data_IF_561821189516
#
_entry.id   IF_561821189516
#
_cell.length_a   1.000
_cell.length_b   1.000
_cell.length_c   1.000
_cell.angle_alpha   90.00
_cell.angle_beta   90.00
_cell.angle_gamma   90.00
#
_symmetry.space_group_name_H-M   'P 1'
#
loop_
_entity.id
_entity.type
_entity.pdbx_description
1 polymer ?
#
# COMPACT_ATOMS: atom_id res chain seq x y z
N UNK A 1 -16.27 -7.91 -7.82
CA UNK A 1 -15.50 -7.07 -8.36
C UNK A 1 -13.94 -6.24 -6.97
N UNK A 2 -13.46 -6.53 -7.41
CA UNK A 2 -12.05 -6.16 -6.34
C UNK A 2 -11.77 -4.90 -6.20
N UNK A 3 -11.69 -4.42 -5.22
CA UNK A 3 -11.10 -2.82 -5.34
C UNK A 3 -9.85 -2.45 -5.99
N UNK A 4 -9.59 -2.23 -7.21
CA UNK A 4 -7.98 -2.15 -7.65
C UNK A 4 -7.54 -0.93 -6.77
N UNK A 5 -6.26 -1.34 -6.28
CA UNK A 5 -5.31 -0.39 -5.24
C UNK A 5 -5.08 0.79 -6.21
N UNK A 6 -4.80 1.92 -5.91
CA UNK A 6 -4.03 2.88 -6.68
C UNK A 6 -2.98 3.04 -6.64
N UNK A 7 -2.59 2.93 -7.88
CA UNK A 7 -0.60 3.24 -8.11
C UNK A 7 0.03 3.91 -7.34
N UNK A 8 -0.34 4.88 -6.79
CA UNK A 8 0.42 5.93 -5.70
C UNK A 8 -0.35 6.28 -4.40
N UNK A 9 0.25 6.26 -3.44
CA UNK A 9 -0.42 7.04 -2.37
C UNK A 9 -0.81 8.34 -2.67
N UNK A 10 -2.59 8.57 -2.01
CA UNK A 10 -2.93 10.30 -2.46
C UNK A 10 -2.57 10.83 -1.13
N UNK A 11 -1.48 11.31 -0.93
CA UNK A 11 -0.74 11.94 0.57
C UNK A 11 -2.17 12.62 1.34
N UNK A 12 -2.67 13.54 0.32
CA UNK A 12 -3.84 14.50 -0.05
C UNK A 12 -5.50 14.21 0.54
N UNK A 13 -5.77 12.91 0.31
CA UNK A 13 -7.04 12.19 0.46
C UNK A 13 -6.68 10.63 1.89
N UNK A 14 -6.94 11.42 3.25
CA UNK A 14 -6.70 10.21 4.05
C UNK A 14 -8.06 9.08 3.98
N UNK A 15 -9.23 8.94 2.86
CA UNK A 15 -10.33 8.63 3.55
C UNK A 15 -10.19 7.73 1.74
N UNK A 16 -9.07 7.73 0.86
CA UNK A 16 -9.69 6.89 -0.04
C UNK A 16 -9.67 5.23 -0.04
N UNK A 17 -11.02 4.71 -0.38
CA UNK A 17 -10.79 2.97 -0.11
C UNK A 17 -10.06 1.89 -0.57
N UNK A 18 -9.02 3.02 -1.72
CA UNK A 18 -8.51 2.27 -2.75
C UNK A 18 -7.09 2.02 -2.15
N UNK A 19 -6.29 3.21 -1.23
CA UNK A 19 -5.18 2.90 -0.12
C UNK A 19 -4.04 1.72 -0.40
N UNK A 20 -3.30 1.81 -0.92
CA UNK A 20 -2.56 0.09 -1.02
C UNK A 20 -1.71 0.26 0.37
N UNK A 21 -1.65 1.09 1.05
CA UNK A 21 -1.53 0.95 2.60
C UNK A 21 -2.72 0.90 3.59
N UNK A 22 -3.67 0.67 3.39
CA UNK A 22 -5.07 0.26 4.24
C UNK A 22 -5.21 -1.35 3.49
N UNK A 23 -4.60 -1.61 2.42
CA UNK A 23 -5.08 -2.77 1.75
C UNK A 23 -4.17 -3.83 2.02
N UNK A 24 -3.08 -3.58 2.57
CA UNK A 24 -2.24 -3.47 2.48
C UNK A 24 -2.17 -4.47 4.26
N UNK A 25 -2.55 -3.27 5.39
CA UNK A 25 -3.31 -3.77 6.28
C UNK A 25 -4.21 -4.12 7.24
N UNK A 26 -5.24 -4.18 5.67
CA UNK A 26 -6.25 -5.25 5.66
C UNK A 26 -6.09 -6.91 5.64
N UNK A 27 -4.54 -6.52 4.90
CA UNK A 27 -4.69 -8.13 4.02
C UNK A 27 -5.07 -8.48 3.10
N UNK A 28 -5.87 -7.50 2.08
CA UNK A 28 -6.63 -7.65 1.01
C UNK A 28 -5.47 -7.56 -0.53
N UNK A 29 -4.07 -6.68 -0.23
CA UNK A 29 -3.64 -6.43 -1.25
C UNK A 29 -2.73 -7.44 -1.90
N UNK A 30 -2.62 -8.31 -2.93
CA UNK A 30 -1.96 -9.10 -3.72
C UNK A 30 -0.65 -8.98 -3.09
N UNK A 31 0.08 -9.75 -3.01
CA UNK A 31 2.13 -10.06 -2.46
C UNK A 31 2.68 -9.45 -3.84
N UNK A 32 2.93 -9.56 -4.95
CA UNK A 32 3.20 -9.15 -5.99
C UNK A 32 3.23 -7.68 -6.82
N UNK A 33 1.90 -7.13 -6.14
CA UNK A 33 1.36 -6.12 -6.30
C UNK A 33 1.47 -5.24 -5.13
N UNK A 34 1.83 -5.76 -3.97
CA UNK A 34 2.40 -4.85 -2.87
C UNK A 34 3.26 -4.49 -3.10
N UNK A 35 4.17 -5.29 -3.36
CA UNK A 35 5.81 -4.96 -4.04
C UNK A 35 6.20 -3.89 -4.78
N UNK A 36 5.46 -4.30 -6.03
CA UNK A 36 4.84 -3.29 -7.13
C UNK A 36 4.93 -1.41 -6.65
N UNK A 37 3.67 -1.61 -5.62
CA UNK A 37 3.15 -0.56 -5.24
C UNK A 37 4.21 0.09 -4.28
N UNK A 38 4.85 -0.17 -3.16
CA UNK A 38 5.71 0.04 -1.91
C UNK A 38 7.11 0.10 -3.03
N UNK A 39 7.56 -0.45 -3.87
CA UNK A 39 8.99 -0.21 -4.34
C UNK A 39 9.08 1.57 -4.39
N UNK A 40 7.67 2.03 -5.39
CA UNK A 40 7.91 3.68 -5.40
C UNK A 40 8.06 4.21 -3.83
N UNK A 41 9.20 5.48 -4.04
CA UNK A 41 9.49 6.46 -2.79
C UNK A 41 8.29 6.98 -2.62
N UNK A 42 6.94 7.32 -3.17
CA UNK A 42 6.08 7.83 -2.23
C UNK A 42 5.07 6.77 -1.11
N UNK A 43 5.13 5.94 -1.96
CA UNK A 43 4.60 5.09 -1.05
C UNK A 43 5.10 4.15 -0.08
N UNK A 44 6.76 4.24 -0.15
CA UNK A 44 7.25 3.59 0.70
C UNK A 44 7.78 4.42 1.90
N UNK A 45 7.35 6.20 1.66
CA UNK A 45 7.44 7.37 2.75
C UNK A 45 6.27 7.24 3.51
N UNK A 46 5.05 6.70 2.97
CA UNK A 46 3.84 6.86 3.23
C UNK A 46 3.83 5.21 4.43
N UNK A 47 4.58 4.26 4.17
CA UNK A 47 4.41 3.08 4.35
C UNK A 47 5.29 3.42 6.12
N UNK A 48 6.31 3.66 5.89
CA UNK A 48 7.16 4.77 6.83
C UNK A 48 6.34 5.30 8.10
N UNK A 49 5.60 6.23 7.27
CA UNK A 49 4.78 7.39 8.08
C UNK A 49 3.04 6.51 8.71
N UNK A 50 3.18 5.21 8.01
CA UNK A 50 2.17 4.67 8.98
C UNK A 50 2.63 2.84 9.67
N UNK A 51 4.29 3.36 9.92
CA UNK A 51 4.72 2.46 11.17
C UNK A 51 5.14 1.41 10.41
N UNK A 52 4.87 1.14 9.30
CA UNK A 52 4.83 -0.17 8.51
C UNK A 52 6.27 0.00 7.75
N UNK A 53 7.38 -1.33 7.46
CA UNK A 53 8.20 -1.58 6.86
C UNK A 53 8.31 -2.65 5.60
N UNK A 54 9.32 -2.50 5.08
CA UNK A 54 9.31 -3.72 3.53
C UNK A 54 9.40 -5.09 4.32
N UNK A 55 10.00 -5.25 5.15
CA UNK A 55 9.32 -6.80 6.07
C UNK A 55 7.76 -7.29 6.24
N UNK A 56 7.00 -6.23 6.11
CA UNK A 56 5.62 -6.28 6.97
C UNK A 56 4.78 -6.22 5.28
N UNK A 57 5.96 -6.33 4.18
CA UNK A 57 4.47 -6.23 2.70
C UNK A 57 4.33 -8.23 3.31
N UNK A 58 3.67 -8.61 2.86
CA UNK A 58 3.17 -10.27 2.20
C UNK A 58 4.22 -10.94 1.68
N UNK A 59 4.97 -12.15 2.06
CA UNK A 59 5.36 -13.08 1.12
C UNK A 59 4.43 -13.26 0.18
N UNK A 60 4.86 -13.03 -1.47
CA UNK A 60 4.65 -13.46 -2.75
C UNK A 60 4.47 -14.96 -2.41
#
# INVERSE_FOLDING_TARGET
>A
MGVKPKTSCCEDKPRCKRCPIRLLASGQLDPELARKLFAKDRNRKALKKAGMSKRDLPAA
#
